data_IF_224339457183
#
_entry.id   IF_224339457183
#
_cell.length_a   1.000
_cell.length_b   1.000
_cell.length_c   1.000
_cell.angle_alpha   90.00
_cell.angle_beta   90.00
_cell.angle_gamma   90.00
#
_symmetry.space_group_name_H-M   'P 1'
#
loop_
_entity.id
_entity.type
_entity.pdbx_description
1 polymer ?
#
# COMPACT_ATOMS: atom_id res chain seq x y z
N UNK A 1 -17.88 2.29 -17.16
CA UNK A 1 -17.98 3.32 -16.87
C UNK A 1 -19.13 3.08 -15.83
N UNK A 2 -19.00 3.68 -14.27
CA UNK A 2 -19.56 3.35 -13.09
C UNK A 2 -20.81 4.45 -12.94
N UNK A 3 -21.53 4.90 -12.54
CA UNK A 3 -21.98 5.98 -12.23
C UNK A 3 -22.19 6.05 -10.65
N UNK A 4 -21.68 6.69 -10.56
CA UNK A 4 -22.26 7.66 -8.98
C UNK A 4 -22.75 8.89 -8.83
N UNK A 5 -23.86 9.30 -8.67
CA UNK A 5 -24.05 10.95 -8.29
C UNK A 5 -23.83 11.86 -8.88
N UNK A 6 -24.28 11.75 -10.15
CA UNK A 6 -23.99 12.68 -11.24
C UNK A 6 -22.70 12.88 -12.10
N UNK A 7 -21.74 12.06 -11.34
CA UNK A 7 -20.14 12.45 -11.75
C UNK A 7 -19.77 11.16 -12.43
N UNK A 8 -19.18 11.38 -14.24
CA UNK A 8 -18.68 9.98 -14.44
C UNK A 8 -16.84 9.83 -13.99
N UNK A 9 -16.42 8.99 -13.58
CA UNK A 9 -14.71 9.01 -13.13
C UNK A 9 -14.48 8.16 -14.28
N UNK A 10 -13.42 9.36 -14.75
CA UNK A 10 -12.67 8.49 -15.71
C UNK A 10 -12.17 6.71 -15.57
N UNK A 11 -12.00 6.11 -16.84
CA UNK A 11 -11.65 4.76 -16.66
C UNK A 11 -10.02 4.39 -16.08
N UNK A 12 -9.19 6.12 -15.90
CA UNK A 12 -7.95 6.09 -15.57
C UNK A 12 -7.54 6.14 -14.03
N UNK A 13 -8.74 6.74 -13.63
CA UNK A 13 -8.96 7.17 -11.88
C UNK A 13 -9.10 5.98 -11.48
N UNK A 14 -9.78 4.76 -12.23
CA UNK A 14 -10.05 3.62 -11.73
C UNK A 14 -8.47 2.84 -11.41
N UNK A 15 -8.12 2.60 -12.66
CA UNK A 15 -6.67 2.05 -12.75
C UNK A 15 -5.64 2.39 -11.97
N UNK A 16 -5.69 3.98 -11.46
CA UNK A 16 -4.83 4.64 -10.65
C UNK A 16 -5.35 4.22 -9.25
N UNK A 17 -6.72 4.09 -8.42
CA UNK A 17 -7.23 3.80 -7.46
C UNK A 17 -6.66 1.86 -7.28
N UNK A 18 -6.56 1.71 -8.22
CA UNK A 18 -6.61 0.23 -7.80
C UNK A 18 -5.20 0.10 -7.54
N UNK A 19 -3.56 0.56 -8.55
CA UNK A 19 -2.56 0.50 -8.51
C UNK A 19 -2.47 0.72 -6.89
N UNK A 20 -2.68 2.13 -6.51
CA UNK A 20 -2.40 2.81 -5.19
C UNK A 20 -2.87 1.51 -3.96
N UNK A 21 -3.75 0.66 -4.29
CA UNK A 21 -4.51 -0.38 -3.77
C UNK A 21 -3.56 -1.45 -3.51
N UNK A 22 -2.93 -1.89 -4.62
CA UNK A 22 -2.27 -3.03 -4.37
C UNK A 22 -0.78 -2.29 -3.80
N UNK A 23 -0.23 -1.85 -4.18
CA UNK A 23 1.17 -1.07 -3.67
C UNK A 23 1.17 -1.17 -2.01
N UNK A 24 -0.13 -0.52 -1.72
CA UNK A 24 0.01 -0.21 -0.13
C UNK A 24 -0.16 -1.65 0.34
N UNK A 25 -0.93 -2.91 -0.29
CA UNK A 25 -1.59 -3.79 0.52
C UNK A 25 -0.12 -4.64 0.67
N UNK A 26 0.68 -4.89 -0.66
CA UNK A 26 2.16 -5.31 -1.02
C UNK A 26 2.55 -5.27 0.24
N UNK A 27 3.04 -3.36 0.25
CA UNK A 27 3.99 -2.79 1.01
C UNK A 27 3.22 -3.34 2.62
N UNK A 28 2.24 -3.61 2.77
CA UNK A 28 1.54 -4.01 4.30
C UNK A 28 2.16 -5.40 4.70
N UNK A 29 1.61 -6.52 4.02
CA UNK A 29 2.54 -7.55 3.54
C UNK A 29 3.81 -7.87 3.64
N UNK A 30 4.85 -7.03 2.73
CA UNK A 30 6.17 -7.22 2.99
C UNK A 30 6.23 -6.67 4.40
N UNK A 31 6.22 -5.82 4.88
CA UNK A 31 6.05 -5.30 6.38
C UNK A 31 5.94 -5.87 7.28
N UNK A 32 4.48 -6.46 7.60
CA UNK A 32 4.34 -7.37 8.40
C UNK A 32 5.08 -8.88 8.29
N UNK A 33 5.38 -9.27 7.45
CA UNK A 33 6.45 -10.47 7.04
C UNK A 33 7.80 -9.91 7.80
N UNK A 34 7.86 -9.15 7.85
CA UNK A 34 9.47 -8.89 8.41
C UNK A 34 9.16 -8.46 10.05
N UNK A 35 8.38 -7.84 10.38
CA UNK A 35 8.09 -7.48 11.74
C UNK A 35 7.75 -8.84 12.35
N UNK A 36 7.09 -9.58 11.59
CA UNK A 36 6.64 -11.10 12.65
C UNK A 36 7.92 -11.99 12.87
N UNK A 37 9.10 -11.76 11.94
CA UNK A 37 10.51 -12.40 11.53
C UNK A 37 11.56 -11.68 12.57
N UNK A 38 11.28 -10.42 12.55
CA UNK A 38 12.19 -9.64 13.91
C UNK A 38 11.77 -9.70 15.36
N UNK A 39 10.54 -9.79 15.32
CA UNK A 39 9.95 -9.81 16.67
C UNK A 39 9.99 -10.75 17.40
N UNK A 40 10.11 -11.05 18.90
CA UNK A 40 10.51 -12.18 20.02
C UNK A 40 9.32 -12.94 19.49
N UNK A 41 9.39 -14.62 19.74
CA UNK A 41 8.23 -15.45 19.93
C UNK A 41 7.02 -15.50 20.96
N UNK A 42 7.15 -14.21 22.11
CA UNK A 42 6.60 -13.90 22.78
C UNK A 42 4.89 -13.47 22.34
N UNK A 43 4.83 -12.85 21.80
CA UNK A 43 3.92 -11.75 20.86
C UNK A 43 2.91 -12.23 20.28
N UNK A 44 1.32 -12.03 20.75
CA UNK A 44 0.35 -12.53 19.93
C UNK A 44 0.30 -11.79 18.13
N UNK A 45 0.50 -12.69 16.97
CA UNK A 45 0.55 -12.09 15.82
C UNK A 45 -0.39 -10.96 15.61
N UNK A 46 -2.03 -10.86 16.16
CA UNK A 46 -2.96 -9.94 16.46
C UNK A 46 -2.44 -8.66 16.69
N UNK A 47 -1.69 -8.42 18.04
CA UNK A 47 -1.14 -7.48 17.84
C UNK A 47 -0.09 -6.99 17.40
N UNK A 48 0.73 -7.81 16.44
CA UNK A 48 1.81 -7.05 15.29
C UNK A 48 1.33 -7.07 14.13
N UNK A 49 -0.03 -7.46 13.83
CA UNK A 49 -0.48 -7.20 12.48
C UNK A 49 -1.17 -5.49 13.10
N UNK A 50 -1.87 -5.40 14.03
CA UNK A 50 -2.65 -3.99 14.53
C UNK A 50 -1.55 -2.97 14.44
N UNK A 51 -0.14 -3.27 15.01
CA UNK A 51 0.92 -2.22 14.86
C UNK A 51 1.17 -2.03 13.63
N UNK A 52 1.61 -3.18 12.59
CA UNK A 52 1.99 -2.59 11.53
C UNK A 52 0.73 -2.10 10.74
N UNK A 53 -0.33 -2.06 10.77
CA UNK A 53 -1.73 -1.71 9.91
C UNK A 53 -1.83 -0.01 10.64
N UNK A 54 -1.27 0.13 11.68
CA UNK A 54 -1.10 1.25 12.70
C UNK A 54 0.02 2.29 12.60
N UNK A 55 1.03 1.93 12.00
CA UNK A 55 2.49 2.50 11.23
C UNK A 55 2.78 2.79 9.89
N UNK A 56 1.61 1.92 9.21
CA UNK A 56 1.51 1.93 7.80
C UNK A 56 0.43 2.96 7.68
N UNK A 57 -0.49 2.87 7.97
CA UNK A 57 -1.37 3.93 8.20
C UNK A 57 -1.00 5.35 8.70
N UNK A 58 -0.12 5.57 9.50
CA UNK A 58 0.36 6.45 10.37
C UNK A 58 -0.89 6.87 11.07
N UNK A 59 -1.47 6.14 11.80
CA UNK A 59 -2.90 6.37 12.73
C UNK A 59 -2.22 6.87 14.15
N UNK A 60 -0.77 5.79 14.31
CA UNK A 60 0.05 6.55 16.10
C UNK A 60 -0.71 5.84 16.94
N UNK A 61 -1.78 4.96 16.87
CA UNK A 61 -2.08 4.31 17.86
C UNK A 61 -1.48 2.95 17.92
N UNK A 62 -1.05 2.40 19.01
CA UNK A 62 -0.12 1.33 19.78
C UNK A 62 -1.01 0.41 20.76
N UNK A 63 -0.63 -0.79 20.71
CA UNK A 63 -1.74 -1.94 21.11
C UNK A 63 -0.81 -2.37 22.86
N UNK A 64 0.05 -1.49 23.37
CA UNK A 64 0.78 -1.39 24.20
C UNK A 64 2.47 -2.62 23.90
N UNK A 65 2.29 -2.77 22.24
CA UNK A 65 3.65 -3.80 22.00
C UNK A 65 4.86 -2.98 22.27
N UNK A 66 5.00 -1.46 21.09
CA UNK A 66 5.87 -0.81 20.98
C UNK A 66 7.05 -0.68 22.18
N UNK A 67 7.11 -0.60 23.41
CA UNK A 67 7.74 -0.54 24.54
C UNK A 67 8.42 -1.83 24.29
N UNK A 68 8.08 -2.85 24.52
CA UNK A 68 8.43 -3.98 24.35
C UNK A 68 9.09 -4.39 23.32
N UNK A 69 8.73 -4.34 22.20
CA UNK A 69 9.21 -4.49 20.91
C UNK A 69 11.22 -4.39 20.79
N UNK A 70 12.09 -5.47 20.51
CA UNK A 70 13.33 -4.98 19.94
C UNK A 70 13.34 -3.90 19.07
N UNK A 71 14.85 -3.47 19.21
CA UNK A 71 15.65 -2.46 18.77
C UNK A 71 15.51 -2.63 17.35
N UNK A 72 15.43 -3.72 16.68
CA UNK A 72 15.49 -4.11 15.39
C UNK A 72 13.91 -3.89 15.03
N UNK A 73 12.76 -4.70 15.84
CA UNK A 73 11.39 -3.93 15.45
C UNK A 73 11.27 -2.94 15.33
N UNK A 74 11.79 -2.31 16.31
CA UNK A 74 11.27 -0.73 16.07
C UNK A 74 11.88 -0.01 14.83
N UNK A 75 13.32 -0.55 14.27
CA UNK A 75 13.27 0.21 13.17
C UNK A 75 12.42 -0.14 11.96
N UNK A 76 12.09 -1.30 11.75
CA UNK A 76 11.21 -1.45 10.99
C UNK A 76 10.08 -0.68 10.86
N UNK A 77 9.59 -0.28 11.98
CA UNK A 77 8.12 0.42 12.84
C UNK A 77 8.35 1.24 11.82
N UNK A 78 10.00 1.81 12.08
CA UNK A 78 9.81 3.09 11.06
C UNK A 78 9.81 3.29 10.19
N UNK A 79 10.50 2.84 9.45
CA UNK A 79 10.67 2.28 7.99
C UNK A 79 9.22 2.35 7.21
N UNK A 80 7.96 1.25 7.88
CA UNK A 80 6.28 1.41 7.34
C UNK A 80 6.14 2.34 7.94
N UNK A 81 6.33 3.57 8.90
CA UNK A 81 5.78 4.81 9.02
C UNK A 81 6.44 5.48 7.92
N UNK A 82 7.39 5.88 8.19
CA UNK A 82 8.03 6.21 6.39
C UNK A 82 7.32 6.41 5.11
N UNK A 83 7.31 4.82 5.39
CA UNK A 83 6.84 4.50 3.77
C UNK A 83 4.99 4.69 3.75
N UNK A 84 4.36 4.70 4.86
CA UNK A 84 3.26 4.82 4.87
C UNK A 84 3.07 6.38 4.58
N UNK A 85 3.92 7.41 4.93
CA UNK A 85 3.96 8.62 5.14
C UNK A 85 3.94 9.32 3.49
N UNK A 86 4.81 8.63 2.68
CA UNK A 86 5.64 8.78 1.81
C UNK A 86 4.84 8.24 0.67
N UNK A 87 3.85 7.13 0.54
CA UNK A 87 3.04 6.43 0.01
C UNK A 87 1.59 7.36 -0.84
N UNK A 88 1.38 8.45 -0.53
CA UNK A 88 0.49 9.46 -0.80
C UNK A 88 1.25 10.25 -1.45
N UNK A 89 2.54 10.61 -0.97
CA UNK A 89 3.70 11.91 -1.79
C UNK A 89 4.02 11.00 -3.32
N UNK A 90 4.57 9.80 -3.21
CA UNK A 90 3.99 9.11 -4.62
C UNK A 90 3.22 9.15 -5.66
N UNK A 91 2.54 8.80 -4.69
CA UNK A 91 1.34 8.56 -5.73
C UNK A 91 0.57 9.86 -6.13
N UNK A 92 1.29 11.07 -5.34
CA UNK A 92 1.09 12.37 -6.05
C UNK A 92 2.22 12.72 -7.42
N UNK A 93 3.20 12.47 -7.29
CA UNK A 93 4.31 12.60 -8.16
C UNK A 93 4.19 11.76 -8.99
N UNK A 94 3.75 10.42 -9.13
CA UNK A 94 3.54 9.36 -9.31
C UNK A 94 1.88 10.11 -11.13
N UNK A 95 1.04 10.49 -10.15
CA UNK A 95 -0.22 11.25 -10.96
C UNK A 95 0.49 12.06 -11.95
N UNK A 96 1.47 13.08 -11.48
CA UNK A 96 1.78 14.49 -11.92
C UNK A 96 2.71 13.99 -13.46
N UNK A 97 3.37 12.92 -13.39
CA UNK A 97 4.61 12.92 -14.73
C UNK A 97 3.47 11.99 -15.80
N UNK A 98 2.35 12.64 -16.20
CA UNK A 98 1.57 12.31 -17.18
C UNK A 98 2.08 13.38 -17.97
N UNK A 99 2.95 13.27 -18.87
CA UNK A 99 3.65 13.33 -20.10
C UNK A 99 3.15 12.62 -21.15
N UNK A 100 1.82 13.44 -21.75
CA UNK A 100 1.35 12.44 -23.30
C UNK A 100 2.40 12.16 -24.41
N UNK A 101 2.85 11.15 -24.11
CA UNK A 101 3.31 10.49 -24.90
C UNK A 101 2.67 9.69 -25.87
N UNK A 102 2.22 10.82 -27.25
CA UNK A 102 2.26 10.26 -28.83
C UNK A 102 2.06 8.83 -29.12
N UNK A 103 0.51 8.97 -29.10
CA UNK A 103 -0.18 7.95 -29.94
C UNK A 103 0.40 6.36 -30.00
N UNK A 104 -0.04 5.19 -29.04
CA UNK A 104 0.34 4.13 -29.33
C UNK A 104 -1.01 3.80 -30.23
N UNK A 105 -0.21 3.62 -32.00
CA UNK A 105 -0.87 3.11 -33.25
C UNK A 105 -0.54 1.71 -33.03
N UNK A 106 -0.41 0.82 -32.16
CA UNK A 106 -0.78 -0.71 -32.46
C UNK A 106 -1.65 -1.34 -31.53
N UNK A 107 -2.54 -1.73 -32.38
CA UNK A 107 -4.02 -2.21 -31.36
C UNK A 107 -3.41 -3.75 -31.59
N UNK A 108 -2.51 -4.21 -29.87
CA UNK A 108 -2.82 -5.86 -29.56
C UNK A 108 -3.70 -6.57 -30.55
N UNK A 109 -3.82 -7.76 -30.39
CA UNK A 109 -4.85 -8.78 -30.59
C UNK A 109 -5.52 -8.82 -29.08
N UNK A 110 -6.75 -8.91 -29.28
CA UNK A 110 -7.17 -9.06 -27.74
C UNK A 110 -7.31 -10.34 -27.04
N UNK A 111 -6.80 -11.08 -26.21
CA UNK A 111 -6.78 -12.42 -25.83
C UNK A 111 -7.46 -12.31 -24.62
N UNK A 112 -8.17 -13.15 -24.92
CA UNK A 112 -9.58 -13.71 -23.99
C UNK A 112 -8.59 -14.23 -22.75
N UNK A 113 -8.11 -13.90 -21.25
CA UNK A 113 -7.32 -14.25 -20.19
C UNK A 113 -8.71 -14.91 -19.36
N UNK A 114 -8.91 -15.97 -19.55
CA UNK A 114 -9.87 -16.81 -18.29
C UNK A 114 -9.24 -16.25 -16.67
N UNK A 115 -10.06 -15.57 -16.39
CA UNK A 115 -9.75 -15.41 -15.09
C UNK A 115 -10.98 -16.09 -14.33
N UNK A 116 -10.81 -17.13 -13.90
CA UNK A 116 -11.45 -17.95 -13.24
C UNK A 116 -12.32 -17.20 -11.85
#
# INVERSE_FOLDING_TARGET
MLPFGHHTFSPSTIQKAFSVLIVFTTTFIIGLTFLTMVADNGHRFIYLMFEAMSALGTVGVTANLTPTLNHAALTVIMFLMFIGRIGPLTLIVSLSNRKPKKKDTIKFANANIIIG
#
